data_IF_116418651748
#
_entry.id   IF_116418651748
#
_cell.length_a   1.000
_cell.length_b   1.000
_cell.length_c   1.000
_cell.angle_alpha   90.00
_cell.angle_beta   90.00
_cell.angle_gamma   90.00
#
_symmetry.space_group_name_H-M   'P 1'
#
loop_
_entity.id
_entity.type
_entity.pdbx_description
1 polymer ?
#
# COMPACT_ATOMS: atom_id res chain seq x y z
N UNK A 1 -6.99 -29.19 46.02
CA UNK A 1 -8.25 -28.75 45.46
C UNK A 1 -7.87 -27.75 43.91
N UNK A 2 -7.29 -27.83 43.05
CA UNK A 2 -6.99 -27.25 42.17
C UNK A 2 -7.49 -26.82 41.01
N UNK A 3 -8.36 -25.57 41.47
CA UNK A 3 -8.45 -24.71 40.42
C UNK A 3 -7.90 -24.02 39.14
N UNK A 4 -8.11 -25.00 37.97
CA UNK A 4 -7.45 -24.93 37.14
C UNK A 4 -8.52 -23.46 35.91
N UNK A 5 -7.92 -22.43 36.30
CA UNK A 5 -7.86 -21.04 35.59
C UNK A 5 -8.10 -21.53 34.08
N UNK A 6 -9.45 -21.72 33.24
CA UNK A 6 -9.10 -21.92 32.03
C UNK A 6 -8.60 -20.33 31.17
N UNK A 7 -7.26 -20.96 30.60
CA UNK A 7 -6.53 -20.08 29.55
C UNK A 7 -7.99 -19.72 28.50
N UNK A 8 -8.63 -18.28 28.27
CA UNK A 8 -9.44 -18.04 27.66
C UNK A 8 -8.42 -17.85 26.27
N UNK A 9 -8.42 -18.59 25.39
CA UNK A 9 -8.13 -18.79 23.92
C UNK A 9 -8.52 -16.99 23.34
N UNK A 10 -8.01 -16.57 22.80
CA UNK A 10 -8.87 -15.47 22.00
C UNK A 10 -9.39 -15.91 20.91
N UNK A 11 -10.56 -15.43 20.64
CA UNK A 11 -11.40 -16.17 19.54
C UNK A 11 -10.40 -16.47 18.28
N UNK A 12 -10.73 -16.83 17.79
CA UNK A 12 -9.94 -17.06 16.17
C UNK A 12 -10.62 -15.74 15.31
N UNK A 13 -9.70 -15.26 14.98
CA UNK A 13 -10.39 -13.79 14.08
C UNK A 13 -10.56 -14.27 12.62
N UNK A 14 -11.84 -15.13 12.57
CA UNK A 14 -12.44 -15.49 11.26
C UNK A 14 -13.76 -15.07 11.77
N UNK A 15 -14.17 -14.09 10.46
CA UNK A 15 -15.13 -13.46 9.68
C UNK A 15 -16.00 -12.28 10.71
N UNK A 16 -15.91 -11.34 10.77
CA UNK A 16 -16.76 -9.81 9.96
C UNK A 16 -16.11 -8.57 11.14
N UNK A 17 -15.61 -8.11 10.48
CA UNK A 17 -15.27 -6.94 10.49
C UNK A 17 -14.05 -6.38 9.34
N UNK A 18 -15.49 -5.93 7.73
CA UNK A 18 -14.52 -6.07 7.11
C UNK A 18 -14.29 -4.61 6.92
N UNK A 19 -13.86 -3.80 8.14
CA UNK A 19 -13.36 -1.74 8.03
C UNK A 19 -12.39 -2.08 7.00
N UNK A 20 -12.77 -1.56 5.79
CA UNK A 20 -11.41 -0.77 4.75
C UNK A 20 -11.07 -0.36 5.54
N UNK A 21 -10.03 -0.63 6.35
CA UNK A 21 -8.75 0.27 6.64
C UNK A 21 -7.97 0.66 5.54
N UNK A 22 -8.74 2.24 5.18
CA UNK A 22 -7.44 2.10 3.87
C UNK A 22 -6.03 2.49 4.17
N UNK A 23 -5.07 2.04 3.26
CA UNK A 23 -3.58 2.59 3.39
C UNK A 23 -3.38 3.89 3.54
N UNK A 24 -4.69 4.67 2.98
CA UNK A 24 -4.17 6.06 3.02
C UNK A 24 -4.48 6.49 4.31
N UNK A 25 -5.27 6.53 5.39
CA UNK A 25 -5.81 7.17 6.60
C UNK A 25 -4.27 6.37 7.58
N UNK A 26 -3.98 4.97 7.31
CA UNK A 26 -2.96 4.63 7.80
C UNK A 26 -1.41 5.26 7.67
N UNK A 27 -1.25 5.60 6.19
CA UNK A 27 0.22 6.73 5.91
C UNK A 27 0.01 7.60 6.97
N UNK A 28 -1.62 8.60 7.02
CA UNK A 28 -1.83 9.85 7.51
C UNK A 28 -1.22 10.01 8.93
N UNK A 29 -1.55 8.44 9.67
CA UNK A 29 -0.97 8.62 11.27
C UNK A 29 -0.07 7.66 11.59
N UNK A 30 1.15 7.35 10.32
CA UNK A 30 2.23 6.64 11.33
C UNK A 30 3.29 6.60 10.08
N UNK A 31 2.95 7.60 8.74
CA UNK A 31 4.07 8.37 7.59
C UNK A 31 4.43 7.00 6.95
N UNK A 32 5.27 7.40 5.68
CA UNK A 32 5.33 6.68 4.56
C UNK A 32 6.59 5.96 4.83
N UNK A 33 7.06 5.39 5.82
CA UNK A 33 8.37 5.05 6.46
C UNK A 33 8.31 3.15 6.86
N UNK A 34 7.02 3.01 7.31
CA UNK A 34 6.49 1.77 8.39
C UNK A 34 5.45 1.30 7.48
N UNK A 35 6.12 0.74 6.23
CA UNK A 35 4.65 -0.04 5.52
C UNK A 35 4.75 -1.50 5.78
N UNK A 36 5.40 -2.34 6.91
CA UNK A 36 5.96 -3.48 7.23
C UNK A 36 4.60 -3.37 8.55
N UNK A 37 4.58 -1.98 8.77
CA UNK A 37 3.66 -2.19 9.96
C UNK A 37 2.19 -1.76 9.58
N UNK A 38 2.42 -0.45 8.75
CA UNK A 38 0.61 -0.46 7.94
C UNK A 38 0.37 -1.73 7.61
N UNK A 39 0.72 -2.77 6.81
CA UNK A 39 0.66 -3.81 6.18
C UNK A 39 -0.24 -4.63 7.68
N UNK A 40 0.05 -4.55 9.07
CA UNK A 40 -0.60 -5.54 10.07
C UNK A 40 -1.75 -5.16 9.99
N UNK A 41 -2.20 -4.27 10.00
CA UNK A 41 -3.67 -3.69 10.06
C UNK A 41 -4.57 -3.29 8.90
N UNK A 42 -3.32 -3.81 7.48
CA UNK A 42 -4.48 -3.61 6.34
C UNK A 42 -3.70 -5.29 5.82
N UNK A 43 -5.18 -6.69 6.79
CA UNK A 43 -4.93 -7.83 6.99
C UNK A 43 -5.02 -8.47 5.72
N UNK A 44 -5.24 -7.97 4.44
CA UNK A 44 -5.26 -8.54 3.19
C UNK A 44 -4.10 -8.30 2.02
N UNK A 45 -3.43 -7.68 2.45
CA UNK A 45 -2.32 -6.79 2.08
C UNK A 45 -0.79 -6.96 2.48
N UNK A 46 0.25 -7.38 1.90
CA UNK A 46 2.01 -6.78 2.56
C UNK A 46 2.16 -5.82 2.24
N UNK A 47 3.58 -5.45 2.88
CA UNK A 47 3.90 -4.22 3.20
C UNK A 47 4.01 -3.86 1.72
N UNK A 48 4.81 -4.30 0.87
CA UNK A 48 5.27 -4.10 -0.79
C UNK A 48 3.55 -3.62 -1.32
N UNK A 49 2.65 -4.36 -1.34
CA UNK A 49 1.57 -4.17 -1.84
C UNK A 49 1.11 -2.51 -1.10
N UNK A 50 0.99 -2.84 -0.15
CA UNK A 50 0.38 -1.31 0.57
C UNK A 50 1.34 -0.11 -0.11
N UNK A 51 2.66 -0.07 0.19
CA UNK A 51 3.37 0.77 -0.35
C UNK A 51 3.18 0.90 -2.09
N UNK A 52 3.00 0.07 -2.71
CA UNK A 52 2.33 0.27 -4.10
C UNK A 52 1.37 0.69 -4.52
N UNK A 53 -0.01 0.40 -3.45
CA UNK A 53 -1.33 1.20 -3.51
C UNK A 53 -1.26 2.59 -3.19
N UNK A 54 -0.65 2.99 -2.24
CA UNK A 54 0.25 4.25 -2.09
C UNK A 54 0.47 4.85 -3.29
N UNK A 55 1.70 4.73 -3.25
CA UNK A 55 2.84 5.38 -4.46
C UNK A 55 2.09 5.66 -6.02
N UNK A 56 1.02 4.76 -6.46
CA UNK A 56 1.14 4.85 -7.28
C UNK A 56 -1.00 5.40 -7.19
N UNK A 57 -1.82 5.24 -6.43
CA UNK A 57 -3.11 5.59 -6.74
C UNK A 57 -3.78 6.24 -5.57
N UNK A 58 -2.68 6.34 -4.38
CA UNK A 58 -3.57 6.91 -3.16
C UNK A 58 -2.95 8.06 -2.81
N UNK A 59 -1.22 8.49 -2.92
CA UNK A 59 -0.46 9.42 -3.06
C UNK A 59 -1.20 10.86 -3.75
N UNK A 60 -1.77 11.48 -3.08
CA UNK A 60 -2.30 13.16 -3.86
C UNK A 60 -1.07 13.45 -4.73
N UNK A 61 -0.30 13.59 -4.75
CA UNK A 61 1.01 14.24 -5.29
C UNK A 61 0.91 13.33 -6.71
N UNK A 62 0.64 12.14 -6.92
CA UNK A 62 0.53 11.55 -8.40
C UNK A 62 -0.56 12.09 -9.16
N UNK A 63 0.41 12.94 -10.52
CA UNK A 63 -0.85 13.51 -11.48
C UNK A 63 -1.60 12.17 -12.14
N UNK A 64 -2.85 12.46 -12.01
CA UNK A 64 -3.72 11.19 -13.16
C UNK A 64 -4.21 12.07 -14.25
N UNK A 65 -4.00 13.31 -14.81
CA UNK A 65 -4.32 14.32 -15.55
C UNK A 65 -3.76 13.29 -16.89
N UNK A 66 -4.42 13.88 -17.70
CA UNK A 66 -4.23 13.38 -19.01
C UNK A 66 -2.43 14.05 -19.42
N UNK A 67 -1.42 12.61 -19.87
CA UNK A 67 -0.19 13.11 -19.95
C UNK A 67 -0.22 14.06 -21.54
N UNK A 68 0.67 15.50 -20.86
CA UNK A 68 1.16 16.95 -21.92
C UNK A 68 1.95 16.08 -22.82
N UNK A 69 2.04 16.83 -23.62
CA UNK A 69 2.75 16.10 -25.28
C UNK A 69 3.66 16.71 -24.48
N UNK A 70 4.42 17.92 -23.53
CA UNK A 70 6.11 17.92 -22.39
C UNK A 70 6.39 16.08 -22.10
N UNK A 71 5.49 15.58 -21.29
CA UNK A 71 5.84 15.12 -20.73
C UNK A 71 5.65 13.51 -21.88
N UNK A 72 4.84 13.47 -22.76
CA UNK A 72 6.00 12.55 -24.03
C UNK A 72 7.07 12.73 -24.29
N UNK A 73 7.27 13.88 -24.82
CA UNK A 73 8.79 13.96 -25.14
C UNK A 73 9.73 13.69 -23.95
N UNK A 74 9.74 14.07 -23.07
CA UNK A 74 10.65 13.72 -21.81
C UNK A 74 10.54 11.88 -21.88
N UNK A 75 9.12 11.46 -22.09
CA UNK A 75 9.18 9.76 -21.57
C UNK A 75 10.17 9.33 -23.18
N UNK A 76 9.90 9.67 -24.37
CA UNK A 76 10.76 9.69 -25.69
C UNK A 76 12.17 9.84 -25.37
N UNK A 77 12.45 11.11 -24.70
CA UNK A 77 13.78 11.36 -24.76
C UNK A 77 14.72 10.00 -23.57
N UNK A 78 14.01 9.88 -22.35
CA UNK A 78 14.38 8.85 -21.57
C UNK A 78 14.63 7.68 -21.99
N UNK A 79 13.75 7.41 -23.21
CA UNK A 79 13.59 6.04 -23.53
C UNK A 79 14.83 5.63 -24.47
N UNK A 80 15.15 6.74 -25.26
CA UNK A 80 16.11 6.57 -25.97
C UNK A 80 18.02 7.00 -25.41
N UNK A 81 17.90 7.53 -23.96
CA UNK A 81 18.81 7.48 -23.33
C UNK A 81 19.57 6.46 -22.79
N UNK A 82 18.11 5.24 -22.15
CA UNK A 82 18.39 3.93 -21.74
C UNK A 82 18.23 3.14 -22.21
N UNK A 83 18.31 3.33 -23.34
CA UNK A 83 18.33 2.34 -24.14
C UNK A 83 17.36 1.22 -24.55
N UNK A 84 15.79 1.57 -24.34
CA UNK A 84 14.54 0.89 -24.90
C UNK A 84 14.76 1.37 -26.02
N UNK A 85 15.10 0.53 -27.04
CA UNK A 85 14.29 0.91 -28.79
C UNK A 85 13.26 0.23 -28.15
N UNK A 86 11.79 0.61 -28.95
CA UNK A 86 10.75 0.01 -29.23
C UNK A 86 11.44 -1.34 -30.53
N UNK A 87 10.97 -2.51 -30.21
CA UNK A 87 11.22 -2.92 -31.82
C UNK A 87 10.09 -3.01 -32.67
#
# INVERSE_FOLDING_TARGET
DGRRRRREKPAPMTFHCFCPVQVKDLVQQYGLKRWSFISKFVRTRNGKQCRERWCNHLNPAVNKGIWTQEEDILVIQAQKENGFSPA
#
